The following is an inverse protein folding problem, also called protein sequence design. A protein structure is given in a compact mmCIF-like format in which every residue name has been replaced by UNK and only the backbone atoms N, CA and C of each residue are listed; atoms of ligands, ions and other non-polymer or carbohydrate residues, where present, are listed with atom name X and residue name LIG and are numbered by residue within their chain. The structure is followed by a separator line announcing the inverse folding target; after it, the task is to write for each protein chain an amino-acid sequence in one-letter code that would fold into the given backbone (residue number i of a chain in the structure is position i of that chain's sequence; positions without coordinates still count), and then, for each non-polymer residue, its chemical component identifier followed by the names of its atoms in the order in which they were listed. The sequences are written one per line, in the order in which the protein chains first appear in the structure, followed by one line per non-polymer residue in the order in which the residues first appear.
data_IF_271424034545
#
_entry.id   IF_271424034545
#
_cell.length_a   1.000
_cell.length_b   1.000
_cell.length_c   1.000
_cell.angle_alpha   90.00
_cell.angle_beta   90.00
_cell.angle_gamma   90.00
#
_symmetry.space_group_name_H-M   'P 1'
#
loop_
_entity.id
_entity.type
_entity.pdbx_description
1 polymer ?
#
# COMPACT_ATOMS: atom_id res chain seq x y z
N UNK A 1 15.34 21.10 -29.29
CA UNK A 1 15.30 20.25 -28.74
C UNK A 1 14.13 19.40 -29.10
N UNK A 2 13.65 18.44 -29.04
CA UNK A 2 12.62 17.17 -29.85
C UNK A 2 11.52 17.59 -28.53
N UNK A 3 10.35 17.97 -29.43
CA UNK A 3 9.08 18.02 -28.46
C UNK A 3 8.65 16.60 -28.29
N UNK A 4 9.18 15.28 -27.67
CA UNK A 4 9.14 14.72 -26.24
C UNK A 4 9.64 14.91 -25.55
N UNK A 5 10.72 15.70 -25.84
CA UNK A 5 11.86 15.66 -24.59
C UNK A 5 10.88 16.73 -23.66
N UNK A 6 10.95 17.54 -24.64
CA UNK A 6 9.93 18.78 -23.79
C UNK A 6 8.70 18.45 -23.12
N UNK A 7 8.08 17.25 -23.33
CA UNK A 7 6.80 17.22 -22.72
C UNK A 7 7.54 16.05 -21.42
N UNK A 8 8.37 15.05 -21.45
CA UNK A 8 8.99 14.71 -21.15
C UNK A 8 9.55 15.11 -19.55
N UNK A 9 10.01 16.85 -19.83
CA UNK A 9 10.17 17.70 -19.00
C UNK A 9 9.03 18.12 -17.80
N UNK A 10 7.87 18.65 -18.38
CA UNK A 10 7.25 18.93 -18.10
C UNK A 10 6.62 18.13 -17.11
N UNK A 11 6.30 16.74 -17.79
CA UNK A 11 5.63 15.59 -16.98
C UNK A 11 6.63 15.04 -15.65
N UNK A 12 8.11 14.98 -15.77
CA UNK A 12 9.02 14.79 -14.53
C UNK A 12 8.38 15.04 -13.26
N UNK A 13 8.16 16.40 -12.90
CA UNK A 13 7.73 16.81 -11.86
C UNK A 13 6.83 16.29 -10.72
N UNK A 14 5.94 15.79 -11.89
CA UNK A 14 4.71 15.25 -11.67
C UNK A 14 4.44 13.88 -11.19
N UNK A 15 5.66 12.96 -11.87
CA UNK A 15 6.02 11.46 -12.10
C UNK A 15 7.05 11.45 -10.87
N UNK A 16 8.55 12.20 -10.78
CA UNK A 16 8.66 12.39 -9.65
C UNK A 16 7.99 12.67 -8.14
N UNK A 17 7.08 13.88 -7.99
CA UNK A 17 6.05 13.62 -6.96
C UNK A 17 5.01 12.39 -6.72
N UNK A 18 4.91 11.86 -7.68
CA UNK A 18 3.63 10.45 -7.29
C UNK A 18 4.88 9.35 -6.85
N UNK A 19 5.75 9.30 -8.00
CA UNK A 19 6.51 7.88 -7.23
C UNK A 19 6.95 8.22 -5.80
N UNK A 20 7.42 9.76 -5.52
CA UNK A 20 8.45 9.61 -4.23
C UNK A 20 7.10 10.00 -2.75
N UNK A 21 5.84 10.30 -3.27
CA UNK A 21 5.16 10.81 -2.07
C UNK A 21 4.11 9.22 -2.14
N UNK A 22 3.42 8.52 -3.29
CA UNK A 22 2.47 7.49 -3.25
C UNK A 22 3.32 6.24 -3.61
N UNK A 23 4.04 6.17 -4.43
CA UNK A 23 4.35 4.43 -4.70
C UNK A 23 5.31 4.33 -3.92
N UNK A 24 6.54 5.04 -3.40
CA UNK A 24 7.52 4.95 -2.39
C UNK A 24 7.20 4.72 -0.94
N UNK A 25 6.30 5.30 -0.37
CA UNK A 25 5.68 4.80 1.13
C UNK A 25 4.45 3.44 0.77
N UNK A 26 3.80 3.68 -0.46
CA UNK A 26 3.41 2.36 -0.84
C UNK A 26 4.14 0.83 -0.39
N UNK A 27 5.22 0.85 -1.77
CA UNK A 27 6.72 -0.16 -1.28
C UNK A 27 7.08 -0.22 -0.02
N UNK A 28 7.37 1.04 0.77
CA UNK A 28 7.25 0.74 2.47
C UNK A 28 6.81 -0.15 3.06
N UNK A 29 5.66 0.61 3.08
CA UNK A 29 4.31 -0.42 3.54
C UNK A 29 4.13 -2.14 3.10
N UNK A 30 4.42 -2.14 2.18
CA UNK A 30 4.36 -3.33 1.20
C UNK A 30 5.54 -4.40 2.03
N UNK A 31 6.87 -3.94 1.71
CA UNK A 31 7.96 -4.28 2.43
C UNK A 31 8.02 -4.32 3.77
N UNK A 32 7.04 -3.47 4.34
CA UNK A 32 7.36 -3.69 5.89
C UNK A 32 5.89 -4.96 6.72
N UNK A 33 5.25 -5.19 5.93
CA UNK A 33 4.37 -6.12 6.00
C UNK A 33 4.75 -7.72 5.81
N UNK A 34 5.93 -7.52 5.10
CA UNK A 34 6.75 -8.92 5.10
C UNK A 34 7.45 -9.02 6.18
N UNK A 35 7.67 -8.35 6.65
CA UNK A 35 8.42 -7.82 8.53
C UNK A 35 7.59 -8.19 9.68
N UNK A 36 8.07 -8.82 11.42
CA UNK A 36 7.76 -8.10 12.27
C UNK A 36 8.22 -6.99 12.74
N UNK A 37 7.72 -5.70 12.71
CA UNK A 37 8.53 -4.55 13.08
C UNK A 37 7.26 -3.69 13.87
N UNK A 38 7.73 -3.09 15.26
CA UNK A 38 6.72 -2.63 16.37
C UNK A 38 7.19 -1.61 16.34
N UNK A 39 8.32 -0.63 15.35
CA UNK A 39 8.60 0.55 15.31
C UNK A 39 9.73 0.48 16.85
N UNK A 40 9.78 0.22 17.60
CA UNK A 40 10.78 0.11 18.49
C UNK A 40 11.72 -0.82 18.25
N UNK A 41 11.66 -1.95 17.74
CA UNK A 41 12.92 -2.94 17.23
C UNK A 41 13.13 -2.74 15.83
N UNK A 42 14.38 -3.49 15.39
CA UNK A 42 15.23 -3.18 14.23
C UNK A 42 13.72 -4.24 13.11
N UNK A 43 13.79 -4.39 12.35
CA UNK A 43 12.50 -5.05 11.64
C UNK A 43 13.14 -6.28 10.93
N UNK A 44 12.86 -7.66 11.51
CA UNK A 44 13.18 -8.66 10.81
C UNK A 44 11.78 -9.04 10.15
N UNK A 45 12.60 -9.96 9.24
CA UNK A 45 12.20 -10.32 8.08
C UNK A 45 11.22 -11.93 8.27
N UNK A 46 10.56 -12.06 7.87
CA UNK A 46 9.18 -13.29 8.40
C UNK A 46 8.03 -13.72 6.90
N UNK A 47 8.80 -13.11 6.12
CA UNK A 47 7.96 -13.79 4.97
C UNK A 47 6.61 -13.38 4.76
N UNK A 48 5.35 -14.26 4.98
CA UNK A 48 3.89 -14.50 4.88
C UNK A 48 3.54 -14.78 5.79
N UNK A 49 4.57 -15.10 6.99
CA UNK A 49 4.04 -15.84 8.51
C UNK A 49 3.05 -14.38 9.00
N UNK A 50 3.04 -12.89 8.60
CA UNK A 50 2.06 -12.36 9.19
C UNK A 50 0.88 -11.97 8.69
N UNK A 51 0.66 -12.66 7.42
CA UNK A 51 -0.47 -13.01 6.52
C UNK A 51 -1.38 -14.24 7.04
N UNK A 52 -0.02 -15.42 7.46
CA UNK A 52 -0.97 -16.63 7.85
C UNK A 52 -1.60 -16.39 8.90
N UNK A 53 -0.85 -15.76 10.15
CA UNK A 53 -1.51 -15.40 11.53
C UNK A 53 -2.87 -14.04 11.37
N UNK A 54 -2.87 -13.22 10.35
CA UNK A 54 -4.12 -12.80 10.07
C UNK A 54 -5.02 -13.56 9.35
N UNK A 55 -4.79 -14.36 8.37
CA UNK A 55 -5.91 -15.96 7.84
C UNK A 55 -6.52 -15.88 9.27
N UNK A 56 -5.82 -17.05 10.28
CA UNK A 56 -6.28 -17.51 11.47
C UNK A 56 -6.88 -16.36 11.79
N UNK A 57 -7.05 -15.22 12.31
CA UNK A 57 -7.60 -14.34 13.10
C UNK A 57 -9.28 -14.03 12.67
N UNK A 58 -10.00 -14.63 13.79
CA UNK A 58 -11.40 -14.36 13.04
C UNK A 58 -11.73 -12.86 13.44
N UNK A 59 -11.58 -11.90 14.33
CA UNK A 59 -11.71 -10.42 14.16
C UNK A 59 -11.53 -9.94 12.99
N UNK A 60 -10.01 -10.06 12.69
CA UNK A 60 -9.32 -9.96 11.11
C UNK A 60 -10.45 -9.68 10.47
N UNK A 61 -10.80 -11.42 9.92
CA UNK A 61 -11.77 -11.63 8.72
C UNK A 61 -13.35 -11.39 9.02
N UNK A 62 -14.00 -11.43 10.28
CA UNK A 62 -14.98 -10.14 10.49
C UNK A 62 -14.89 -8.76 10.27
N UNK A 63 -13.54 -8.36 10.39
CA UNK A 63 -13.28 -6.76 9.82
C UNK A 63 -13.75 -6.56 8.42
N UNK A 64 -12.51 -7.44 7.77
CA UNK A 64 -12.30 -7.31 6.77
C UNK A 64 -13.49 -7.69 5.76
N UNK A 65 -14.32 -8.92 5.92
CA UNK A 65 -15.78 -8.71 5.39
C UNK A 65 -16.71 -7.53 5.44
N UNK A 66 -16.66 -6.55 6.61
CA UNK A 66 -17.53 -5.40 7.07
C UNK A 66 -16.99 -4.43 6.29
N UNK A 67 -15.77 -4.69 5.77
CA UNK A 67 -14.83 -3.36 5.25
C UNK A 67 -15.27 -3.39 4.20
N UNK A 68 -15.79 -4.79 3.44
CA UNK A 68 -15.86 -5.12 1.97
C UNK A 68 -17.59 -4.97 1.70
N UNK A 69 -18.37 -5.36 2.83
CA UNK A 69 -19.45 -5.52 2.22
C UNK A 69 -19.91 -3.48 2.83
N UNK A 70 -19.78 -2.94 3.38
CA UNK A 70 -19.91 -1.75 3.34
C UNK A 70 -19.08 -0.64 2.41
N UNK A 71 -18.49 -1.15 1.53
CA UNK A 71 -17.72 -0.48 0.30
C UNK A 71 -18.35 -0.73 -0.98
N UNK A 72 -19.25 -2.32 -0.98
CA UNK A 72 -20.03 -2.57 -2.02
C UNK A 72 -21.18 -2.06 -1.86
N UNK A 73 -22.04 -1.81 -0.77
CA UNK A 73 -22.97 -0.68 -0.72
C UNK A 73 -22.62 0.73 -0.72
N UNK A 74 -21.89 1.49 0.03
CA UNK A 74 -21.50 2.58 -0.23
C UNK A 74 -21.00 3.01 -1.06
N UNK A 75 -20.16 2.50 -2.67
CA UNK A 75 -19.95 3.25 -3.24
C UNK A 75 -20.75 3.33 -4.35
N UNK A 76 -21.62 2.02 -4.49
CA UNK A 76 -22.71 2.56 -5.68
C UNK A 76 -24.00 3.25 -5.41
N UNK A 77 -24.28 3.85 -4.07
CA UNK A 77 -25.25 4.67 -3.40
C UNK A 77 -24.85 6.09 -3.08
N UNK A 78 -23.31 6.07 -3.58
CA UNK A 78 -22.81 7.27 -3.40
C UNK A 78 -22.97 8.33 -4.87
#
# INVERSE_FOLDING_TARGET
MSERRQLALMLAPYVLGLTVLVLLPALVTFALALTEYDLVRAPRFVGFDNFRELAGDDVFRVAVTNSLVFAAIAVPLR
#
